data_IF_655725843200
#
_entry.id   IF_655725843200
#
_cell.length_a   1.000
_cell.length_b   1.000
_cell.length_c   1.000
_cell.angle_alpha   90.00
_cell.angle_beta   90.00
_cell.angle_gamma   90.00
#
_symmetry.space_group_name_H-M   'P 1'
#
loop_
_entity.id
_entity.type
_entity.pdbx_description
1 polymer ?
#
# COMPACT_ATOMS: atom_id res chain seq x y z
N UNK A 1 35.36 10.12 -29.36
CA UNK A 1 33.66 10.16 -30.09
C UNK A 1 32.48 10.00 -29.00
N UNK A 2 31.74 10.82 -29.99
CA UNK A 2 30.44 10.48 -28.54
C UNK A 2 29.69 9.12 -28.96
N UNK A 3 29.54 7.94 -28.13
CA UNK A 3 29.35 6.74 -28.52
C UNK A 3 27.60 7.00 -29.09
N UNK A 4 27.60 6.36 -29.66
CA UNK A 4 26.13 6.83 -30.66
C UNK A 4 25.22 5.92 -29.31
N UNK A 5 24.05 6.29 -28.80
CA UNK A 5 23.49 5.99 -27.92
C UNK A 5 22.32 5.10 -27.99
N UNK A 6 22.10 4.96 -29.46
CA UNK A 6 21.19 3.84 -30.37
C UNK A 6 22.38 2.87 -30.47
N UNK A 7 23.62 3.07 -30.66
CA UNK A 7 24.65 2.06 -30.89
C UNK A 7 24.60 1.16 -29.27
N UNK A 8 24.48 1.52 -28.30
CA UNK A 8 24.95 1.32 -26.99
C UNK A 8 23.14 0.03 -26.79
N UNK A 9 22.46 0.68 -27.02
CA UNK A 9 21.46 0.05 -27.04
C UNK A 9 21.42 -1.85 -27.87
N UNK A 10 21.45 -1.42 -29.10
CA UNK A 10 22.38 -2.34 -30.28
C UNK A 10 23.03 -3.40 -29.40
N UNK A 11 24.03 -3.03 -29.01
CA UNK A 11 25.23 -3.96 -28.66
C UNK A 11 24.31 -4.80 -26.99
N UNK A 12 23.69 -3.98 -26.64
CA UNK A 12 22.56 -4.79 -25.26
C UNK A 12 21.87 -6.05 -25.97
N UNK A 13 21.48 -5.91 -27.19
CA UNK A 13 20.61 -6.78 -28.05
C UNK A 13 19.13 -6.65 -27.02
N UNK A 14 18.31 -7.10 -28.08
CA UNK A 14 16.96 -7.57 -27.20
C UNK A 14 16.99 -8.06 -26.30
N UNK A 15 15.74 -7.75 -25.46
CA UNK A 15 15.51 -8.46 -23.98
C UNK A 15 14.64 -8.36 -23.32
N UNK A 16 13.85 -8.08 -22.00
CA UNK A 16 13.19 -8.25 -21.19
C UNK A 16 13.02 -6.48 -21.33
N UNK A 17 13.28 -5.31 -21.54
CA UNK A 17 13.48 -4.29 -21.09
C UNK A 17 13.60 -3.27 -22.74
N UNK A 18 14.02 -4.25 -23.30
CA UNK A 18 14.49 -3.94 -25.02
C UNK A 18 14.09 -4.55 -26.07
N UNK A 19 13.28 -3.76 -27.07
CA UNK A 19 12.66 -4.14 -28.14
C UNK A 19 13.21 -3.60 -29.52
N UNK A 20 13.57 -3.99 -30.46
CA UNK A 20 13.61 -3.69 -31.78
C UNK A 20 12.29 -4.27 -32.32
N UNK A 21 12.47 -2.55 -33.26
CA UNK A 21 11.63 -2.97 -34.66
C UNK A 21 11.78 -2.02 -35.56
N UNK A 22 11.74 -2.74 -37.01
CA UNK A 22 12.36 -1.81 -38.38
C UNK A 22 11.01 -0.59 -38.57
N UNK A 23 10.33 -0.82 -38.52
CA UNK A 23 8.87 0.13 -38.66
C UNK A 23 8.01 0.31 -37.56
N UNK A 24 7.17 1.32 -37.61
CA UNK A 24 5.61 1.23 -37.02
C UNK A 24 4.81 0.85 -38.02
N UNK A 25 4.63 1.17 -39.04
CA UNK A 25 3.39 1.10 -40.15
C UNK A 25 3.49 0.81 -41.24
N UNK A 26 5.31 1.18 -42.00
CA UNK A 26 5.52 0.39 -43.25
C UNK A 26 6.05 -1.11 -43.26
N UNK A 27 5.31 -1.37 -44.21
CA UNK A 27 5.80 -2.96 -44.22
C UNK A 27 6.99 -2.82 -45.67
N UNK A 28 8.51 -3.49 -45.03
CA UNK A 28 9.44 -3.40 -45.67
C UNK A 28 9.36 -4.78 -46.62
N UNK A 29 8.94 -5.89 -46.47
CA UNK A 29 8.97 -6.80 -47.31
C UNK A 29 7.47 -6.58 -48.99
N UNK A 30 6.20 -6.24 -48.02
CA UNK A 30 5.30 -5.81 -49.26
C UNK A 30 5.36 -4.20 -49.82
N UNK A 31 6.20 -3.52 -49.39
CA UNK A 31 6.52 -2.47 -49.88
C UNK A 31 5.21 -0.93 -49.52
N UNK A 32 4.14 -1.13 -48.36
CA UNK A 32 3.32 -0.96 -48.10
C UNK A 32 2.83 -0.64 -46.79
N UNK A 33 1.43 0.07 -46.67
CA UNK A 33 1.09 0.37 -45.13
C UNK A 33 0.56 -0.79 -44.30
N UNK A 34 1.17 -1.05 -43.08
CA UNK A 34 0.15 -2.25 -42.89
C UNK A 34 -0.28 -1.67 -41.68
N UNK A 35 -1.44 -1.83 -41.23
CA UNK A 35 -2.02 -1.73 -40.49
C UNK A 35 -2.07 -2.75 -39.03
N UNK A 36 -1.58 -3.73 -39.28
CA UNK A 36 -1.91 -4.19 -38.12
C UNK A 36 0.06 -4.26 -37.63
N UNK A 37 0.74 -3.88 -38.31
CA UNK A 37 2.22 -3.78 -37.73
C UNK A 37 2.03 -2.18 -36.55
N UNK A 38 1.21 -1.41 -36.79
CA UNK A 38 1.06 -0.70 -35.93
C UNK A 38 0.10 -0.90 -34.92
N UNK A 39 0.12 -1.94 -34.88
CA UNK A 39 -0.93 -2.50 -33.18
C UNK A 39 0.45 -3.46 -32.73
N UNK A 40 1.32 -3.72 -33.49
CA UNK A 40 2.74 -3.83 -32.38
C UNK A 40 3.23 -3.04 -31.76
N UNK A 41 3.43 -1.86 -31.72
CA UNK A 41 4.14 -0.80 -30.82
C UNK A 41 2.99 -0.66 -29.64
N UNK A 42 1.70 -0.48 -29.80
CA UNK A 42 1.07 -0.41 -28.41
C UNK A 42 1.07 -1.66 -27.67
N UNK A 43 1.08 -2.72 -28.12
CA UNK A 43 1.29 -4.53 -27.57
C UNK A 43 2.65 -4.59 -26.67
N UNK A 44 3.71 -4.20 -27.80
CA UNK A 44 5.08 -4.14 -26.67
C UNK A 44 4.96 -3.27 -25.73
N UNK A 45 4.11 -2.09 -25.93
CA UNK A 45 4.64 -0.95 -24.31
C UNK A 45 3.49 -1.50 -24.00
N UNK A 46 2.22 -2.16 -23.76
CA UNK A 46 1.46 -3.31 -22.92
C UNK A 46 2.36 -4.01 -22.00
N UNK A 47 2.99 -5.03 -22.85
CA UNK A 47 3.83 -5.62 -22.22
C UNK A 47 4.77 -5.14 -21.15
N UNK A 48 5.52 -3.89 -22.00
CA UNK A 48 6.57 -3.36 -20.62
C UNK A 48 5.54 -2.73 -19.37
N UNK A 49 4.96 -1.91 -20.03
CA UNK A 49 3.95 -1.31 -18.52
C UNK A 49 3.32 -2.76 -18.04
N UNK A 50 3.19 -3.98 -18.12
CA UNK A 50 3.05 -4.79 -17.44
C UNK A 50 4.07 -5.71 -16.07
N UNK A 51 5.27 -5.72 -17.13
CA UNK A 51 6.76 -6.08 -16.36
C UNK A 51 7.82 -5.04 -16.19
N UNK A 52 8.91 -4.92 -16.09
CA UNK A 52 9.57 -4.15 -15.79
C UNK A 52 10.11 -2.62 -16.20
N UNK A 53 8.72 -2.63 -17.08
CA UNK A 53 9.21 -1.32 -17.90
C UNK A 53 10.11 -1.72 -19.29
N UNK A 54 10.63 -0.44 -19.76
CA UNK A 54 11.38 -0.40 -20.88
C UNK A 54 11.58 0.57 -22.17
N UNK A 55 12.14 0.29 -22.94
CA UNK A 55 12.26 0.73 -24.05
C UNK A 55 12.44 -0.10 -25.39
N UNK A 56 11.11 0.96 -26.36
CA UNK A 56 11.20 0.64 -27.90
C UNK A 56 11.92 1.21 -28.73
N UNK A 57 13.01 0.45 -29.72
CA UNK A 57 13.18 1.39 -30.75
C UNK A 57 12.71 1.16 -31.70
N UNK A 58 11.92 2.13 -32.79
CA UNK A 58 11.76 2.07 -33.71
C UNK A 58 12.41 2.75 -35.15
N UNK A 59 12.88 1.74 -35.82
CA UNK A 59 13.72 2.22 -37.29
C UNK A 59 15.08 1.50 -36.66
N UNK A 60 15.00 0.27 -36.13
CA UNK A 60 16.34 -0.71 -36.04
C UNK A 60 15.80 -2.18 -36.43
N UNK A 61 16.33 -2.71 -37.59
CA UNK A 61 16.06 -4.72 -37.43
C UNK A 61 16.30 -5.59 -36.88
N UNK A 62 15.70 -6.47 -36.98
CA UNK A 62 16.12 -7.97 -36.04
C UNK A 62 17.64 -7.81 -35.79
N UNK A 63 18.39 -7.95 -37.17
CA UNK A 63 19.76 -7.77 -36.89
C UNK A 63 20.31 -7.01 -36.19
N UNK A 64 19.94 -5.70 -35.46
CA UNK A 64 20.14 -4.45 -34.98
C UNK A 64 21.05 -3.47 -36.29
N UNK A 65 20.11 -3.54 -37.40
CA UNK A 65 20.69 -2.69 -38.37
C UNK A 65 20.09 -1.85 -38.16
N UNK A 66 20.16 -0.06 -38.39
CA UNK A 66 19.59 1.16 -38.34
C UNK A 66 19.39 1.10 -39.77
N UNK A 67 18.02 0.70 -40.02
CA UNK A 67 17.05 1.42 -41.09
C UNK A 67 16.41 2.55 -41.14
N UNK A 68 16.02 3.21 -39.87
CA UNK A 68 15.16 4.37 -39.47
C UNK A 68 14.11 4.60 -39.76
N UNK A 69 13.50 5.52 -39.14
CA UNK A 69 11.51 6.23 -38.91
C UNK A 69 11.07 6.46 -40.65
N UNK A 70 12.20 6.73 -41.62
CA UNK A 70 11.97 7.46 -43.02
C UNK A 70 11.13 6.90 -43.50
N UNK A 71 10.82 5.77 -43.74
CA UNK A 71 9.63 4.97 -44.05
C UNK A 71 8.35 5.06 -43.92
N UNK A 72 8.43 5.43 -42.59
CA UNK A 72 7.18 5.48 -41.66
C UNK A 72 6.44 6.97 -41.84
N UNK A 73 7.66 7.90 -41.66
CA UNK A 73 7.34 9.45 -42.26
C UNK A 73 6.36 9.79 -43.33
N UNK A 74 7.28 9.28 -43.95
CA UNK A 74 7.19 9.26 -45.82
C UNK A 74 5.17 8.83 -46.25
N UNK A 75 4.59 7.40 -45.10
CA UNK A 75 3.50 7.52 -45.93
C UNK A 75 2.21 8.03 -44.63
N UNK A 76 2.65 9.24 -43.97
CA UNK A 76 2.30 10.19 -43.51
C UNK A 76 1.84 11.31 -44.11
N UNK A 77 0.59 12.24 -43.88
CA UNK A 77 -0.41 13.32 -44.42
C UNK A 77 0.85 14.29 -44.38
N UNK A 78 1.14 14.43 -43.33
CA UNK A 78 2.49 15.70 -43.43
C UNK A 78 4.15 14.47 -42.90
N UNK A 79 4.63 14.79 -43.46
CA UNK A 79 5.94 14.04 -43.53
C UNK A 79 6.71 14.64 -42.83
N UNK A 80 6.46 14.85 -41.26
CA UNK A 80 7.41 15.55 -40.36
C UNK A 80 7.63 14.43 -39.15
N UNK A 81 8.72 15.03 -38.35
CA UNK A 81 8.81 14.30 -36.85
C UNK A 81 8.26 14.39 -36.24
N UNK A 82 7.40 15.73 -36.06
CA UNK A 82 6.47 15.74 -35.14
C UNK A 82 5.01 15.65 -35.34
N UNK A 83 4.84 15.26 -36.82
CA UNK A 83 3.38 14.76 -36.97
C UNK A 83 3.88 13.31 -36.61
N UNK A 84 4.58 12.54 -36.61
CA UNK A 84 5.02 10.87 -36.50
C UNK A 84 4.90 10.57 -34.92
N UNK A 85 5.44 11.77 -34.05
CA UNK A 85 5.18 11.32 -33.02
C UNK A 85 4.13 11.68 -32.20
N UNK A 86 2.91 12.57 -33.00
CA UNK A 86 1.73 12.92 -32.74
C UNK A 86 0.86 11.60 -32.91
N UNK A 87 1.68 10.91 -34.30
CA UNK A 87 1.01 9.31 -34.86
C UNK A 87 1.04 8.46 -33.93
N UNK A 88 2.47 8.21 -33.28
CA UNK A 88 2.61 7.59 -32.27
C UNK A 88 1.60 7.52 -30.83
N UNK A 89 1.81 8.70 -30.29
CA UNK A 89 0.95 8.81 -29.35
C UNK A 89 -0.30 8.64 -29.42
N UNK A 90 -1.09 9.55 -30.75
CA UNK A 90 -2.42 9.11 -30.89
C UNK A 90 -2.52 6.93 -30.83
N UNK A 91 -1.68 6.67 -31.30
CA UNK A 91 -1.99 5.12 -31.52
C UNK A 91 -1.87 4.04 -29.99
N UNK A 92 -0.54 4.92 -28.93
CA UNK A 92 -0.56 4.22 -27.79
C UNK A 92 -2.29 5.33 -27.39
N UNK A 93 -2.22 6.41 -27.37
CA UNK A 93 -3.71 6.87 -26.79
C UNK A 93 -4.87 5.91 -26.66
N UNK A 94 -5.26 5.21 -28.52
CA UNK A 94 -6.31 4.91 -29.01
C UNK A 94 -6.47 3.55 -27.91
N UNK A 95 -5.48 2.64 -28.14
CA UNK A 95 -5.41 1.27 -28.25
C UNK A 95 -5.08 0.92 -25.79
N UNK A 96 -4.27 1.85 -25.51
CA UNK A 96 -3.93 1.89 -24.32
C UNK A 96 -4.45 2.72 -23.26
N UNK A 97 -4.81 3.85 -23.65
CA UNK A 97 -5.72 5.45 -23.13
C UNK A 97 -4.66 6.07 -22.89
N UNK A 98 -5.44 7.48 -22.53
CA UNK A 98 -4.51 8.81 -22.93
C UNK A 98 -3.65 8.65 -20.73
N UNK A 99 -3.96 7.91 -20.48
CA UNK A 99 -2.59 7.87 -18.77
C UNK A 99 -1.87 7.47 -19.28
N UNK A 100 -1.66 6.17 -20.41
CA UNK A 100 -0.37 4.87 -20.70
C UNK A 100 0.25 6.40 -21.48
N UNK A 101 -0.31 7.13 -23.02
CA UNK A 101 0.51 7.73 -24.08
C UNK A 101 0.87 8.95 -23.16
N UNK A 102 0.78 9.45 -21.90
CA UNK A 102 1.44 10.71 -21.53
C UNK A 102 2.29 9.88 -20.20
N UNK A 103 2.01 8.78 -20.17
CA UNK A 103 3.30 8.02 -19.20
C UNK A 103 4.39 7.77 -19.89
N UNK A 104 4.15 8.18 -20.92
CA UNK A 104 5.78 7.31 -22.31
C UNK A 104 6.49 8.63 -22.83
N UNK A 105 7.85 8.89 -22.79
CA UNK A 105 8.77 9.73 -23.48
C UNK A 105 9.14 8.95 -25.38
N UNK A 106 9.26 9.93 -25.35
CA UNK A 106 8.88 9.75 -26.99
C UNK A 106 10.18 10.78 -27.35
N UNK A 107 11.98 10.16 -27.40
CA UNK A 107 13.09 10.86 -28.32
C UNK A 107 13.04 10.71 -29.79
N UNK A 108 13.33 11.31 -30.88
CA UNK A 108 13.76 10.98 -32.12
C UNK A 108 15.70 11.03 -32.49
N UNK A 109 16.17 9.89 -31.81
CA UNK A 109 17.37 9.83 -31.84
C UNK A 109 18.48 9.98 -33.28
N UNK A 110 19.40 11.03 -33.61
CA UNK A 110 20.53 10.50 -34.86
C UNK A 110 20.99 9.19 -34.61
N UNK A 111 21.02 8.37 -35.50
CA UNK A 111 22.50 6.86 -35.78
C UNK A 111 21.89 6.62 -37.27
N UNK A 112 24.30 6.72 -37.61
CA UNK A 112 24.40 6.17 -38.93
C UNK A 112 23.80 7.10 -39.72
N UNK A 113 23.04 7.86 -39.53
CA UNK A 113 22.75 9.33 -40.62
C UNK A 113 21.13 9.05 -40.93
N UNK A 114 20.74 8.15 -40.18
CA UNK A 114 18.75 8.12 -40.04
C UNK A 114 18.05 8.68 -38.81
N UNK A 115 16.89 8.61 -38.42
CA UNK A 115 16.66 9.21 -37.05
C UNK A 115 16.26 7.16 -36.72
N UNK A 116 16.19 7.28 -35.25
CA UNK A 116 15.58 6.13 -34.48
C UNK A 116 14.99 6.58 -33.37
N UNK A 117 13.52 5.93 -33.31
CA UNK A 117 12.41 6.73 -32.43
C UNK A 117 12.65 5.86 -30.96
N UNK A 118 13.03 6.50 -30.17
CA UNK A 118 13.12 5.71 -28.91
C UNK A 118 12.14 5.61 -27.94
N UNK A 119 11.35 5.08 -27.55
CA UNK A 119 10.09 5.08 -26.60
C UNK A 119 10.55 4.57 -25.21
N UNK A 120 10.36 5.17 -24.33
CA UNK A 120 10.34 4.66 -22.85
C UNK A 120 9.04 4.96 -21.98
N UNK A 121 9.27 3.94 -21.29
CA UNK A 121 8.44 3.64 -20.55
C UNK A 121 8.33 3.16 -18.86
N UNK A 122 8.41 3.52 -18.34
CA UNK A 122 8.08 3.07 -16.66
C UNK A 122 7.23 1.77 -16.55
N UNK A 123 7.47 1.00 -15.54
CA UNK A 123 6.24 -0.02 -14.94
C UNK A 123 5.29 0.29 -14.05
N UNK A 124 3.78 -0.03 -14.92
CA UNK A 124 2.16 0.53 -14.56
C UNK A 124 2.45 -0.17 -13.23
N UNK A 125 1.63 1.06 -12.76
CA UNK A 125 1.02 0.46 -11.05
C UNK A 125 -0.19 -0.31 -11.62
N UNK A 126 -1.06 -0.39 -12.15
CA UNK A 126 -2.12 -0.44 -12.36
C UNK A 126 -1.59 -1.96 -13.89
N UNK A 127 -2.62 -3.18 -13.70
CA UNK A 127 -2.96 -3.95 -15.31
C UNK A 127 -3.30 -2.80 -16.42
N UNK A 128 -2.45 -2.96 -17.55
CA UNK A 128 -2.77 -2.20 -18.88
C UNK A 128 -2.92 -3.49 -19.59
N UNK A 129 -4.12 -3.21 -20.27
CA UNK A 129 -4.70 -3.87 -21.32
C UNK A 129 -4.67 -2.97 -22.43
N UNK A 130 -4.33 -3.80 -24.00
CA UNK A 130 -4.00 -3.67 -25.41
C UNK A 130 -6.21 -3.53 -25.40
N UNK A 131 -6.39 -2.71 -26.18
CA UNK A 131 -7.69 -2.74 -26.95
C UNK A 131 -8.06 -2.59 -28.23
N UNK A 132 -8.54 -3.52 -28.96
CA UNK A 132 -9.01 -3.26 -30.16
C UNK A 132 -10.78 -3.77 -30.73
N UNK A 133 -11.09 -2.32 -30.67
CA UNK A 133 -12.81 -2.47 -30.46
C UNK A 133 -12.89 -3.15 -29.26
N UNK A 134 -14.07 -3.80 -28.96
CA UNK A 134 -14.24 -5.13 -27.88
C UNK A 134 -13.07 -5.60 -27.40
N UNK A 135 -12.17 -5.81 -28.05
CA UNK A 135 -11.31 -7.26 -27.73
C UNK A 135 -10.54 -6.60 -27.15
N UNK A 136 -10.11 -7.20 -25.79
CA UNK A 136 -9.31 -6.69 -24.49
C UNK A 136 -8.14 -7.82 -24.44
N UNK A 137 -7.18 -7.73 -24.74
CA UNK A 137 -5.72 -8.65 -24.34
C UNK A 137 -4.71 -8.08 -23.56
N UNK A 138 -4.26 -8.89 -22.60
CA UNK A 138 -2.93 -8.60 -21.58
C UNK A 138 -1.66 -9.26 -22.05
N UNK A 139 -0.59 -8.22 -22.08
CA UNK A 139 0.62 -8.93 -22.73
C UNK A 139 1.51 -8.17 -21.51
N UNK A 140 2.34 -9.39 -21.56
CA UNK A 140 3.75 -9.53 -20.70
C UNK A 140 4.84 -9.67 -21.23
N UNK A 141 6.12 -9.11 -21.08
CA UNK A 141 7.18 -9.63 -21.59
C UNK A 141 7.83 -10.90 -20.63
N UNK A 142 8.00 -12.01 -22.04
CA UNK A 142 8.37 -13.46 -21.79
C UNK A 142 9.89 -13.18 -22.30
N UNK A 143 11.09 -12.74 -21.89
CA UNK A 143 12.32 -12.80 -22.67
C UNK A 143 12.28 -11.46 -23.54
N UNK A 144 12.58 -11.93 -24.92
CA UNK A 144 12.73 -10.88 -26.12
C UNK A 144 11.35 -10.83 -26.52
N UNK A 145 10.35 -12.13 -26.37
CA UNK A 145 9.21 -11.87 -26.60
C UNK A 145 7.76 -11.21 -26.19
N UNK A 146 6.69 -10.60 -26.25
CA UNK A 146 5.52 -9.86 -25.98
C UNK A 146 4.34 -11.14 -26.28
N UNK A 147 4.48 -11.45 -25.21
CA UNK A 147 3.23 -12.77 -24.72
C UNK A 147 1.78 -12.51 -24.38
N UNK A 148 1.29 -12.90 -25.11
CA UNK A 148 -0.44 -12.64 -24.47
C UNK A 148 -0.78 -13.21 -23.47
N UNK A 149 -1.32 -13.29 -22.27
CA UNK A 149 -2.06 -13.95 -21.20
C UNK A 149 -3.15 -14.62 -21.77
N UNK A 150 -3.74 -15.76 -21.39
CA UNK A 150 -5.28 -16.13 -21.53
C UNK A 150 -6.07 -15.45 -20.01
N UNK A 151 -7.14 -15.43 -20.35
CA UNK A 151 -7.86 -14.93 -18.92
C UNK A 151 -7.27 -15.68 -17.35
N UNK A 152 -7.09 -16.95 -17.53
CA UNK A 152 -6.46 -17.36 -16.42
C UNK A 152 -4.93 -17.13 -15.97
N UNK A 153 -4.00 -17.01 -17.20
CA UNK A 153 -2.68 -16.96 -17.22
C UNK A 153 -2.37 -15.13 -16.59
N UNK A 154 -3.84 -14.04 -17.24
CA UNK A 154 -3.54 -13.01 -16.65
C UNK A 154 -3.76 -12.52 -15.39
N UNK A 155 -5.31 -13.05 -14.89
CA UNK A 155 -5.47 -12.95 -13.48
C UNK A 155 -4.17 -13.78 -12.89
N UNK A 156 -3.71 -14.88 -12.64
CA UNK A 156 -2.38 -15.11 -12.09
C UNK A 156 -1.63 -14.23 -12.15
N UNK A 157 -1.22 -13.59 -13.07
CA UNK A 157 0.24 -12.96 -13.30
C UNK A 157 -0.26 -11.28 -13.00
N UNK A 158 -1.49 -11.01 -13.00
CA UNK A 158 -2.24 -9.82 -12.23
C UNK A 158 -2.19 -9.45 -10.82
N UNK A 159 -2.48 -10.94 -10.21
CA UNK A 159 -2.26 -11.06 -8.71
C UNK A 159 -1.04 -10.75 -8.09
N UNK A 160 0.02 -11.52 -8.78
CA UNK A 160 1.48 -11.46 -8.72
C UNK A 160 2.41 -10.01 -8.69
N UNK A 161 2.18 -9.60 -9.88
CA UNK A 161 2.59 -8.46 -9.72
C UNK A 161 2.11 -7.06 -10.42
N UNK A 162 0.87 -7.07 -9.75
CA UNK A 162 0.31 -5.49 -9.33
C UNK A 162 -0.54 -5.51 -8.17
N UNK A 163 0.48 -6.35 -7.50
CA UNK A 163 -0.25 -6.72 -6.23
C UNK A 163 -0.47 -5.33 -5.25
N UNK A 164 -0.61 -4.55 -5.31
CA UNK A 164 -1.35 -3.63 -4.63
C UNK A 164 -3.56 -3.66 -4.31
N UNK A 165 -3.54 -4.93 -4.22
CA UNK A 165 -5.27 -5.38 -3.03
C UNK A 165 -4.93 -6.12 -3.02
N UNK A 166 -5.29 -7.07 -1.95
CA UNK A 166 -5.67 -8.20 -1.04
C UNK A 166 -7.64 -7.08 -1.35
N UNK A 167 -8.35 -6.93 -2.33
CA UNK A 167 -9.35 -6.69 -2.05
C UNK A 167 -10.74 -7.99 -1.33
N UNK A 168 -10.49 -7.42 -0.41
CA UNK A 168 -11.50 -8.63 0.79
C UNK A 168 -12.67 -8.00 -0.17
N UNK A 169 -13.69 -9.15 -0.53
CA UNK A 169 -14.80 -8.96 -1.43
C UNK A 169 -15.90 -7.81 -0.34
N UNK A 170 -16.45 -7.02 -0.92
CA UNK A 170 -17.29 -6.11 -0.15
C UNK A 170 -18.06 -6.66 0.78
N UNK A 171 -18.65 -8.32 0.24
CA UNK A 171 -19.35 -9.46 1.18
C UNK A 171 -18.99 -9.89 2.46
N UNK A 172 -17.60 -9.98 2.30
CA UNK A 172 -16.53 -10.48 3.48
C UNK A 172 -15.91 -9.05 5.00
N UNK A 173 -15.57 -8.25 3.66
CA UNK A 173 -15.97 -6.97 4.50
C UNK A 173 -17.10 -6.73 5.61
N UNK A 174 -17.72 -6.89 4.77
CA UNK A 174 -19.13 -6.59 5.61
C UNK A 174 -19.20 -7.29 6.25
N UNK A 175 -19.01 -8.54 6.45
CA UNK A 175 -19.47 -10.18 7.07
C UNK A 175 -18.41 -9.63 8.34
N UNK A 176 -16.76 -9.41 7.93
CA UNK A 176 -15.93 -9.41 9.28
C UNK A 176 -16.13 -8.18 9.91
N UNK A 177 -16.40 -7.25 9.09
CA UNK A 177 -17.16 -5.72 9.96
C UNK A 177 -18.47 -5.71 10.47
N UNK A 178 -19.66 -6.81 9.65
CA UNK A 178 -20.74 -7.70 10.59
C UNK A 178 -20.44 -8.43 11.47
N UNK A 179 -19.58 -9.38 11.84
CA UNK A 179 -19.23 -10.03 12.86
C UNK A 179 -18.47 -8.97 14.02
N UNK A 180 -17.42 -8.57 13.71
CA UNK A 180 -16.98 -7.62 14.67
C UNK A 180 -17.87 -6.20 14.90
N UNK A 181 -18.81 -5.91 14.27
CA UNK A 181 -20.24 -4.86 14.55
C UNK A 181 -21.10 -6.08 15.86
N UNK A 182 -21.43 -7.08 15.19
CA UNK A 182 -22.47 -7.60 15.84
C UNK A 182 -22.19 -8.19 16.91
N UNK A 183 -20.30 -8.08 17.42
CA UNK A 183 -19.85 -8.88 18.33
C UNK A 183 -19.47 -7.51 19.24
N UNK A 184 -19.48 -6.27 18.53
CA UNK A 184 -19.62 -5.06 19.31
C UNK A 184 -21.07 -4.54 19.50
N UNK A 185 -21.92 -5.30 19.06
CA UNK A 185 -23.69 -4.24 19.16
C UNK A 185 -24.24 -5.56 19.47
N UNK A 186 -24.37 -6.60 20.06
CA UNK A 186 -24.20 -8.09 20.80
C UNK A 186 -23.87 -7.78 22.41
N UNK A 187 -23.00 -6.52 22.30
CA UNK A 187 -22.80 -6.19 23.89
C UNK A 187 -23.42 -5.07 24.41
N UNK A 188 -24.60 -4.58 25.11
CA UNK A 188 -25.20 -3.73 25.53
C UNK A 188 -25.43 -4.29 26.78
N UNK A 189 -25.73 -3.36 28.07
CA UNK A 189 -24.47 -2.73 29.14
C UNK A 189 -24.02 -3.82 29.81
N UNK A 190 -22.48 -3.52 29.62
CA UNK A 190 -21.33 -3.42 30.86
C UNK A 190 -20.69 -2.65 30.75
N UNK A 191 -20.62 -1.29 30.83
CA UNK A 191 -20.21 -0.78 32.33
C UNK A 191 -19.39 -2.02 32.62
N UNK A 192 -18.11 -2.33 32.57
CA UNK A 192 -16.89 -1.74 33.83
C UNK A 192 -15.91 -1.76 33.18
N UNK A 193 -15.30 -0.26 32.78
CA UNK A 193 -13.57 0.29 33.83
C UNK A 193 -13.68 0.66 35.13
N UNK A 194 -14.66 0.53 35.70
CA UNK A 194 -13.67 0.49 37.18
C UNK A 194 -13.50 -0.97 37.59
N UNK A 195 -13.07 -1.00 38.68
CA UNK A 195 -11.99 -0.56 39.48
C UNK A 195 -10.52 -1.01 39.23
N UNK A 196 -9.29 -0.34 38.73
CA UNK A 196 -7.79 -0.65 38.96
C UNK A 196 -6.72 -0.83 39.69
N UNK A 197 -6.51 -1.76 40.16
CA UNK A 197 -5.24 -2.03 40.82
C UNK A 197 -4.75 -3.19 40.59
N UNK A 198 -3.78 -3.34 39.57
CA UNK A 198 -2.92 -4.67 39.84
C UNK A 198 -1.42 -4.43 40.22
N UNK A 199 -1.52 -4.80 41.60
CA UNK A 199 -0.13 -5.70 42.10
C UNK A 199 -0.55 -6.94 43.21
N UNK A 200 -0.45 -7.84 41.85
CA UNK A 200 -0.44 -9.36 43.85
C UNK A 200 -1.31 -9.98 43.50
N UNK A 201 -2.52 -9.85 43.28
CA UNK A 201 -3.67 -10.98 43.41
C UNK A 201 -4.27 -11.47 42.19
N UNK A 202 -4.08 -12.48 41.85
CA UNK A 202 -5.00 -13.24 40.62
C UNK A 202 -6.32 -13.73 41.30
N UNK A 203 -7.92 -13.61 40.74
CA UNK A 203 -8.28 -15.15 40.99
C UNK A 203 -8.53 -15.55 39.16
N UNK A 204 -8.79 -16.80 39.45
CA UNK A 204 -8.87 -17.36 38.66
C UNK A 204 -10.84 -17.22 38.08
N UNK A 205 -11.04 -16.83 36.59
CA UNK A 205 -12.47 -16.62 36.49
C UNK A 205 -12.13 -17.27 34.75
N UNK A 206 -12.90 -18.00 34.51
CA UNK A 206 -12.97 -18.63 32.89
C UNK A 206 -12.69 -19.65 31.75
N UNK A 207 -12.16 -20.80 32.70
CA UNK A 207 -11.70 -21.83 31.83
C UNK A 207 -12.88 -22.67 31.16
N UNK A 208 -13.93 -22.55 30.98
CA UNK A 208 -14.77 -22.82 30.25
C UNK A 208 -15.19 -21.95 28.65
N UNK A 209 -15.15 -20.79 28.45
CA UNK A 209 -15.22 -19.96 27.59
C UNK A 209 -14.10 -19.93 26.85
N UNK A 210 -12.73 -19.59 27.57
CA UNK A 210 -11.32 -19.71 27.16
C UNK A 210 -11.04 -20.92 25.65
N UNK A 211 -11.47 -22.21 26.23
CA UNK A 211 -11.35 -23.47 25.40
C UNK A 211 -12.24 -23.30 23.98
N UNK A 212 -13.25 -23.28 23.98
CA UNK A 212 -14.12 -22.59 22.50
C UNK A 212 -13.32 -21.60 21.96
N UNK A 213 -13.58 -20.25 22.47
CA UNK A 213 -12.67 -19.16 21.72
C UNK A 213 -10.87 -19.38 21.20
N UNK A 214 -10.29 -20.65 21.98
CA UNK A 214 -9.24 -21.32 21.88
C UNK A 214 -9.53 -21.86 20.65
N UNK A 215 -10.12 -22.97 20.84
CA UNK A 215 -10.31 -24.20 19.28
C UNK A 215 -11.38 -23.21 18.42
N UNK A 216 -11.60 -22.28 18.25
CA UNK A 216 -12.00 -21.76 16.86
C UNK A 216 -11.00 -20.54 16.46
N UNK A 217 -10.28 -19.95 16.99
CA UNK A 217 -8.89 -19.07 16.91
C UNK A 217 -8.21 -20.57 15.98
N UNK A 218 -7.77 -21.29 16.78
CA UNK A 218 -6.86 -22.42 16.20
C UNK A 218 -7.09 -23.01 14.88
N UNK A 219 -9.11 -22.90 14.64
CA UNK A 219 -9.70 -23.33 13.37
C UNK A 219 -9.58 -22.30 12.66
N UNK A 220 -9.73 -20.94 12.83
CA UNK A 220 -10.00 -19.53 12.05
C UNK A 220 -7.81 -19.56 11.48
N UNK A 221 -7.51 -19.57 12.36
CA UNK A 221 -5.68 -19.43 12.43
C UNK A 221 -5.27 -20.66 11.66
N UNK A 222 -5.55 -22.03 11.52
CA UNK A 222 -5.34 -23.08 10.60
C UNK A 222 -6.21 -22.77 9.31
N UNK A 223 -7.06 -22.33 9.24
CA UNK A 223 -8.07 -22.24 7.96
C UNK A 223 -7.07 -21.08 7.05
N UNK A 224 -6.28 -19.56 7.93
CA UNK A 224 -5.63 -18.88 7.05
C UNK A 224 -4.27 -19.55 6.89
N UNK A 225 -3.59 -20.15 8.11
CA UNK A 225 -2.70 -20.83 7.83
C UNK A 225 -2.51 -22.29 6.61
N UNK A 226 -4.04 -22.69 6.09
CA UNK A 226 -3.87 -23.82 5.46
C UNK A 226 -4.18 -23.24 3.68
N UNK A 227 -4.66 -22.15 4.09
CA UNK A 227 -4.79 -20.35 2.99
C UNK A 227 -3.25 -19.86 2.85
N UNK A 228 -2.40 -19.93 3.62
CA UNK A 228 -0.88 -19.40 3.80
C UNK A 228 -0.35 -20.63 3.27
N UNK A 229 -0.63 -21.82 3.45
CA UNK A 229 0.40 -23.06 2.80
C UNK A 229 -0.13 -23.19 1.24
N UNK A 230 -1.40 -23.17 1.25
CA UNK A 230 -1.74 -23.62 -0.31
C UNK A 230 -0.96 -22.43 -1.32
N UNK A 231 -1.40 -21.33 -0.73
CA UNK A 231 -0.30 -20.81 -1.34
C UNK A 231 1.36 -20.71 -1.88
N UNK A 232 1.90 -20.96 -0.40
CA UNK A 232 3.20 -21.40 -0.46
C UNK A 232 3.72 -22.84 -1.25
N UNK A 233 2.70 -24.03 -1.46
CA UNK A 233 2.84 -25.27 -1.71
C UNK A 233 2.61 -24.74 -3.47
N UNK A 234 1.95 -23.87 -4.52
CA UNK A 234 2.12 -23.29 -5.19
C UNK A 234 3.28 -22.41 -5.63
N UNK A 235 4.46 -21.84 -4.88
CA UNK A 235 5.49 -21.16 -5.02
C UNK A 235 6.43 -22.07 -5.28
N UNK A 236 6.27 -23.42 -4.65
CA UNK A 236 7.69 -24.27 -4.59
C UNK A 236 8.49 -25.19 -5.97
N UNK A 237 8.92 -23.93 -6.97
CA UNK A 237 9.54 -24.46 -7.70
C UNK A 237 10.03 -23.41 -8.33
N UNK A 238 11.81 -22.93 -7.61
CA UNK A 238 12.34 -22.16 -8.22
C UNK A 238 13.12 -21.65 -6.65
N UNK A 239 14.62 -22.61 -7.02
CA UNK A 239 15.74 -22.06 -6.22
C UNK A 239 16.74 -21.32 -6.79
N UNK A 240 16.63 -20.40 -6.02
CA UNK A 240 17.38 -18.77 -6.57
C UNK A 240 18.21 -17.90 -5.43
N UNK A 241 19.06 -18.05 -4.93
CA UNK A 241 20.16 -16.93 -3.68
C UNK A 241 19.47 -15.59 -3.57
N UNK A 242 19.17 -15.95 -2.36
CA UNK A 242 18.47 -14.34 -1.64
C UNK A 242 19.73 -13.97 -0.96
N UNK A 243 19.81 -12.73 -1.07
CA UNK A 243 20.65 -11.48 0.08
C UNK A 243 19.63 -11.32 0.76
N UNK A 244 19.94 -10.94 2.32
CA UNK A 244 19.10 -10.72 2.91
C UNK A 244 18.44 -9.70 2.94
N UNK A 245 16.90 -10.24 3.12
CA UNK A 245 15.99 -8.83 3.05
C UNK A 245 15.68 -7.66 4.23
N UNK A 246 15.69 -6.91 4.61
CA UNK A 246 15.78 -6.12 5.25
C UNK A 246 14.15 -5.60 5.55
N UNK A 247 13.90 -6.80 6.65
CA UNK A 247 12.42 -6.82 6.75
C UNK A 247 11.60 -5.99 7.03
N UNK A 248 10.73 -5.75 6.00
CA UNK A 248 9.34 -4.63 5.72
C UNK A 248 8.05 -5.24 6.31
N UNK A 249 7.56 -4.40 7.64
CA UNK A 249 6.40 -5.12 8.32
C UNK A 249 5.21 -5.68 7.51
N UNK A 250 4.44 -6.76 7.85
CA UNK A 250 3.22 -7.04 7.59
C UNK A 250 2.37 -5.95 7.65
N UNK A 251 1.59 -5.59 6.26
CA UNK A 251 0.65 -4.45 6.26
C UNK A 251 -0.50 -4.46 7.20
N UNK A 252 -1.16 -5.78 7.46
CA UNK A 252 -1.61 -6.03 8.35
C UNK A 252 -1.54 -7.14 9.46
N UNK A 253 -1.48 -6.71 10.41
CA UNK A 253 -1.11 -8.10 11.71
C UNK A 253 -2.56 -8.11 12.58
N UNK A 254 -3.25 -9.61 12.96
CA UNK A 254 -3.87 -9.33 13.92
C UNK A 254 -3.33 -9.66 15.78
N UNK A 255 -3.86 -8.85 16.28
CA UNK A 255 -3.17 -9.25 17.93
C UNK A 255 -4.09 -9.83 18.62
N UNK A 256 -3.86 -10.88 19.14
CA UNK A 256 -4.50 -11.49 20.65
C UNK A 256 -4.37 -11.49 22.10
N UNK A 257 -3.12 -11.19 21.81
CA UNK A 257 -2.28 -11.19 23.28
C UNK A 257 -1.67 -9.90 23.24
N UNK A 258 -1.64 -9.36 24.63
CA UNK A 258 -1.09 -7.64 24.69
C UNK A 258 -1.22 -6.47 23.29
N UNK A 259 -2.31 -6.83 23.34
CA UNK A 259 -3.34 -5.73 22.17
C UNK A 259 -2.46 -4.50 22.48
N UNK A 260 -2.91 -3.96 22.66
CA UNK A 260 -2.01 -2.35 22.88
C UNK A 260 -0.64 -2.23 23.35
N UNK A 261 0.26 -2.96 24.14
CA UNK A 261 1.35 -3.36 23.70
C UNK A 261 2.02 -3.68 22.15
N UNK A 262 1.45 -3.95 21.39
CA UNK A 262 1.44 -4.36 19.78
C UNK A 262 1.62 -2.84 19.17
N UNK A 263 0.73 -1.25 19.64
CA UNK A 263 0.35 -0.45 18.88
C UNK A 263 2.16 0.33 19.76
N UNK A 264 2.57 -0.01 20.78
CA UNK A 264 3.15 0.68 21.82
C UNK A 264 4.89 0.16 21.12
N UNK A 265 4.88 -1.17 20.77
CA UNK A 265 6.08 -1.68 20.31
C UNK A 265 6.52 -0.78 19.00
N UNK A 266 5.39 -0.42 18.04
CA UNK A 266 4.97 0.13 16.86
C UNK A 266 5.32 1.25 17.04
N UNK A 267 5.30 1.90 17.56
CA UNK A 267 5.59 3.12 18.11
C UNK A 267 7.14 3.58 18.66
N UNK A 268 7.45 2.41 19.61
CA UNK A 268 9.26 2.32 20.06
C UNK A 268 10.06 2.38 19.29
N UNK A 269 9.41 1.29 18.35
CA UNK A 269 10.54 1.34 16.43
C UNK A 269 10.41 2.42 15.74
N UNK A 270 9.77 3.40 16.06
CA UNK A 270 9.38 3.99 15.16
C UNK A 270 10.23 5.90 15.41
N UNK A 271 10.71 6.33 14.50
CA UNK A 271 11.39 7.52 14.26
C UNK A 271 10.63 8.43 14.03
N UNK A 272 11.20 9.87 14.96
CA UNK A 272 10.59 10.90 14.66
C UNK A 272 8.93 11.12 14.76
N UNK A 273 8.32 11.30 15.62
CA UNK A 273 7.12 11.15 15.48
C UNK A 273 6.15 12.40 15.45
N UNK A 274 5.54 12.39 14.75
CA UNK A 274 4.42 13.61 13.96
C UNK A 274 3.46 13.61 14.60
N UNK A 275 2.62 12.83 14.49
CA UNK A 275 0.92 13.40 15.27
C UNK A 275 0.79 11.81 15.86
N UNK A 276 0.04 11.67 16.60
CA UNK A 276 -0.37 10.67 17.36
C UNK A 276 -2.28 10.74 17.66
N UNK A 277 -3.25 10.12 17.16
CA UNK A 277 -4.26 9.95 17.87
C UNK A 277 -4.55 8.75 18.93
N UNK A 278 -5.21 9.47 20.30
CA UNK A 278 -5.62 8.50 20.97
C UNK A 278 -6.94 8.26 21.63
N UNK A 279 -7.98 7.46 21.06
CA UNK A 279 -9.01 7.43 20.86
C UNK A 279 -9.59 6.08 21.70
N UNK A 280 -9.93 6.16 23.11
CA UNK A 280 -9.85 5.30 23.50
C UNK A 280 -11.15 5.71 25.03
N UNK A 281 -12.13 5.10 25.50
CA UNK A 281 -12.83 5.70 26.40
C UNK A 281 -12.19 5.57 27.66
N UNK A 282 -11.31 5.08 28.19
CA UNK A 282 -10.47 4.80 29.39
C UNK A 282 -8.69 4.74 29.06
N UNK A 283 -8.24 5.56 29.64
CA UNK A 283 -6.94 6.03 29.21
C UNK A 283 -5.89 6.07 30.85
N UNK A 284 -5.28 5.11 31.07
CA UNK A 284 -4.27 5.02 32.20
C UNK A 284 -2.57 4.89 32.19
N UNK A 285 -2.24 4.69 33.04
CA UNK A 285 -0.44 4.94 32.83
C UNK A 285 -0.52 3.32 32.94
N UNK A 286 0.15 3.25 31.24
CA UNK A 286 0.76 1.99 31.10
C UNK A 286 1.98 1.60 31.87
N UNK A 287 2.36 0.63 32.81
CA UNK A 287 3.79 0.68 33.72
C UNK A 287 4.66 -0.66 33.38
N UNK A 288 3.57 -1.56 33.00
CA UNK A 288 3.89 -3.10 32.42
C UNK A 288 3.94 -3.40 31.04
N UNK A 289 4.18 -2.44 30.34
CA UNK A 289 4.36 -2.70 28.64
C UNK A 289 6.01 -3.54 29.02
N UNK A 290 6.03 -4.41 27.77
CA UNK A 290 7.66 -4.69 27.44
C UNK A 290 8.25 -4.03 26.32
N UNK A 291 7.54 -2.75 25.86
CA UNK A 291 8.17 -1.87 24.96
C UNK A 291 8.05 -0.49 25.15
N UNK A 292 7.26 -0.30 25.36
CA UNK A 292 7.35 1.61 25.62
C UNK A 292 6.22 1.81 26.80
N UNK A 293 7.05 1.98 28.36
CA UNK A 293 6.10 2.30 29.01
C UNK A 293 5.22 3.75 28.89
N UNK A 294 4.73 4.09 29.64
CA UNK A 294 3.80 5.56 29.76
C UNK A 294 5.12 6.24 29.84
N UNK A 295 5.52 6.72 31.01
CA UNK A 295 6.36 7.72 31.09
C UNK A 295 7.45 7.76 29.86
N UNK A 296 8.37 7.23 29.55
CA UNK A 296 8.87 6.78 28.13
C UNK A 296 7.85 7.38 27.08
N UNK A 297 6.58 7.23 26.89
CA UNK A 297 5.75 7.48 25.91
C UNK A 297 6.23 9.24 25.93
N UNK A 298 5.62 9.63 26.98
CA UNK A 298 5.21 10.95 27.65
C UNK A 298 6.83 11.92 27.25
N UNK A 299 7.87 11.23 27.04
CA UNK A 299 9.67 11.81 27.20
C UNK A 299 9.48 12.01 25.72
N UNK A 300 9.19 10.73 24.87
CA UNK A 300 9.15 10.73 23.71
C UNK A 300 8.27 11.47 23.24
N UNK A 301 6.94 11.76 23.40
CA UNK A 301 6.11 12.73 22.73
C UNK A 301 6.97 14.25 23.02
N UNK A 302 7.42 14.73 23.84
CA UNK A 302 8.04 16.05 24.23
C UNK A 302 9.10 16.38 22.96
N UNK A 303 10.32 15.03 22.79
CA UNK A 303 11.75 14.83 22.12
C UNK A 303 11.04 14.89 20.65
N UNK A 304 10.05 14.40 20.22
CA UNK A 304 10.21 14.36 18.90
C UNK A 304 9.31 15.67 18.38
N UNK A 305 8.52 16.47 19.63
CA UNK A 305 7.79 17.34 19.56
C UNK A 305 6.52 17.05 18.55
N UNK A 306 5.81 16.18 19.16
CA UNK A 306 4.64 15.26 18.37
C UNK A 306 3.56 15.86 18.97
N UNK A 307 2.53 16.02 18.08
CA UNK A 307 1.36 16.70 18.10
C UNK A 307 0.70 15.20 18.71
N UNK A 308 -0.36 15.15 19.89
CA UNK A 308 -1.38 14.52 20.14
C UNK A 308 -2.65 14.76 20.22
N UNK A 309 -3.41 13.89 19.78
CA UNK A 309 -4.79 14.19 20.08
C UNK A 309 -5.50 13.32 20.95
N UNK A 310 -6.32 13.39 21.87
CA UNK A 310 -6.98 12.25 22.80
C UNK A 310 -8.20 12.48 22.95
N UNK A 311 -9.13 11.58 22.67
CA UNK A 311 -10.32 11.43 22.73
C UNK A 311 -10.79 10.77 23.87
N UNK A 312 -11.47 10.94 24.64
CA UNK A 312 -11.90 9.72 26.10
C UNK A 312 -13.00 10.18 26.74
N UNK A 313 -13.45 9.57 27.86
CA UNK A 313 -14.44 9.70 28.44
C UNK A 313 -13.94 10.51 29.60
N UNK A 314 -15.04 11.65 30.11
CA UNK A 314 -14.69 12.37 31.35
C UNK A 314 -14.18 11.78 32.25
N UNK A 315 -13.14 12.12 32.87
CA UNK A 315 -11.93 11.35 33.73
C UNK A 315 -12.55 11.09 34.69
N UNK A 316 -13.57 10.81 35.31
CA UNK A 316 -14.34 10.38 37.14
C UNK A 316 -13.42 9.78 37.97
N UNK A 317 -12.42 8.71 37.54
CA UNK A 317 -11.36 7.77 38.26
C UNK A 317 -10.16 8.59 38.63
N UNK A 318 -9.30 8.23 39.55
CA UNK A 318 -8.09 9.20 39.80
C UNK A 318 -6.81 8.77 38.99
N UNK A 319 -7.06 7.23 38.52
CA UNK A 319 -6.00 6.44 37.72
C UNK A 319 -6.27 6.97 36.29
N UNK A 320 -7.41 7.30 35.51
CA UNK A 320 -7.51 8.10 34.37
C UNK A 320 -7.21 9.41 34.23
N UNK A 321 -7.85 10.32 35.39
CA UNK A 321 -7.13 11.92 35.50
C UNK A 321 -6.46 11.83 36.25
N UNK A 322 -5.19 11.18 36.22
CA UNK A 322 -3.84 11.05 36.56
C UNK A 322 -3.01 10.97 34.95
N UNK A 323 -3.43 9.92 34.28
CA UNK A 323 -2.79 9.56 33.02
C UNK A 323 -3.14 11.10 32.17
N UNK A 324 -4.49 11.20 32.08
CA UNK A 324 -5.11 12.45 31.38
C UNK A 324 -4.46 14.09 31.54
N UNK A 325 -3.84 13.87 33.00
CA UNK A 325 -3.43 14.78 33.42
C UNK A 325 -1.65 14.87 32.94
N UNK A 326 -1.13 14.04 32.78
CA UNK A 326 0.34 13.43 32.75
C UNK A 326 0.40 14.15 31.28
N UNK A 327 -0.54 13.37 30.00
CA UNK A 327 -0.42 13.49 29.02
C UNK A 327 -1.09 15.24 28.44
N UNK A 328 -1.67 15.96 29.18
CA UNK A 328 -1.75 17.50 28.88
C UNK A 328 -0.84 18.62 29.58
N UNK A 329 -0.20 17.78 30.68
CA UNK A 329 1.42 18.27 30.81
C UNK A 329 2.75 18.54 30.12
N UNK A 330 1.95 17.36 29.38
CA UNK A 330 3.58 17.20 28.18
C UNK A 330 3.41 19.09 27.31
N UNK A 331 2.17 19.76 27.57
CA UNK A 331 2.17 20.78 26.46
C UNK A 331 2.05 20.88 25.51
N UNK A 332 1.47 19.06 24.50
CA UNK A 332 1.56 18.84 23.16
C UNK A 332 0.35 18.32 23.06
N UNK A 333 -0.53 17.84 24.12
CA UNK A 333 -1.60 17.00 23.91
C UNK A 333 -2.85 18.27 23.59
N UNK A 334 -4.09 17.60 22.59
CA UNK A 334 -5.00 18.18 22.36
C UNK A 334 -6.45 16.99 23.10
N UNK A 335 -7.07 17.94 24.27
CA UNK A 335 -7.76 16.49 24.50
C UNK A 335 -8.68 16.98 24.65
N UNK A 336 -10.11 15.82 24.38
CA UNK A 336 -11.50 16.12 24.60
C UNK A 336 -12.73 14.90 24.79
N UNK A 337 -13.14 15.69 25.83
CA UNK A 337 -14.03 14.56 25.67
C UNK A 337 -15.35 14.10 25.45
N UNK A 338 -15.67 12.65 25.09
CA UNK A 338 -16.99 12.38 24.66
C UNK A 338 -17.48 11.39 25.59
N UNK A 339 -18.72 11.53 26.21
CA UNK A 339 -19.72 11.25 27.00
C UNK A 339 -19.49 9.68 26.81
N UNK A 340 -20.46 9.39 25.59
CA UNK A 340 -21.11 8.01 25.45
C UNK A 340 -19.83 7.75 24.22
N UNK A 341 -18.54 7.45 24.70
CA UNK A 341 -17.57 6.89 23.54
C UNK A 341 -16.92 5.51 23.90
N UNK A 342 -16.97 5.02 22.80
CA UNK A 342 -16.47 3.35 22.71
C UNK A 342 -15.61 2.83 22.09
N UNK A 343 -15.26 3.91 20.74
CA UNK A 343 -14.33 3.25 19.96
C UNK A 343 -13.01 3.53 20.68
N UNK A 344 -12.20 1.96 20.26
CA UNK A 344 -10.48 2.43 20.74
C UNK A 344 -9.87 2.15 19.00
N UNK A 345 -9.59 3.47 19.30
CA UNK A 345 -8.60 3.69 17.51
C UNK A 345 -7.48 4.37 18.01
N UNK A 346 -5.89 3.85 17.49
CA UNK A 346 -4.67 4.41 17.90
C UNK A 346 -4.23 4.72 16.37
N UNK A 347 -3.58 6.23 16.40
CA UNK A 347 -3.18 6.13 14.78
C UNK A 347 -1.98 7.22 15.23
N UNK A 348 -0.52 6.47 14.05
CA UNK A 348 0.58 6.73 14.43
C UNK A 348 1.17 7.51 12.67
N UNK A 349 1.29 8.81 13.11
CA UNK A 349 2.47 9.66 12.11
C UNK A 349 3.58 9.68 12.02
N UNK A 350 4.89 9.45 11.87
CA UNK A 350 6.39 9.31 11.86
C UNK A 350 6.69 10.07 10.89
N UNK A 351 8.28 9.77 11.22
CA UNK A 351 9.09 9.59 10.00
C UNK A 351 9.09 8.59 9.11
N UNK A 352 9.63 7.07 9.48
CA UNK A 352 9.19 6.11 9.21
C UNK A 352 8.43 5.53 8.50
N UNK A 353 7.27 6.29 8.76
CA UNK A 353 5.74 5.74 8.06
C UNK A 353 4.39 6.33 9.31
N UNK A 354 3.83 5.65 8.32
CA UNK A 354 2.07 5.35 9.35
C UNK A 354 1.09 3.90 9.48
N UNK A 355 1.30 3.99 10.72
CA UNK A 355 0.63 3.09 11.77
C UNK A 355 -1.10 3.07 12.08
N UNK A 356 -1.77 1.84 12.30
CA UNK A 356 -2.97 2.67 13.56
C UNK A 356 -3.26 0.87 13.91
N UNK A 357 -3.53 1.05 14.67
CA UNK A 357 -4.15 -0.29 16.18
C UNK A 357 -5.54 0.02 16.41
N UNK A 358 -6.85 -0.65 15.82
CA UNK A 358 -8.01 -0.64 16.61
C UNK A 358 -8.79 -1.83 16.65
N UNK A 359 -9.51 -2.39 17.79
CA UNK A 359 -9.87 -3.24 18.45
C UNK A 359 -10.83 -2.89 19.86
N UNK A 360 -10.79 -4.16 20.71
CA UNK A 360 -11.62 -3.97 21.93
C UNK A 360 -10.48 -3.36 22.86
N UNK A 361 -9.22 -3.23 22.90
CA UNK A 361 -8.64 -3.14 24.13
C UNK A 361 -8.64 -1.54 24.31
N UNK A 362 -8.67 -1.05 25.47
CA UNK A 362 -8.49 0.28 25.53
C UNK A 362 -6.78 0.58 26.37
N UNK A 363 -6.38 1.95 26.09
CA UNK A 363 -5.41 2.43 26.45
C UNK A 363 -4.74 2.29 28.12
N UNK A 364 -4.84 1.07 28.50
CA UNK A 364 -5.12 0.82 29.74
C UNK A 364 -4.46 -0.34 30.29
N UNK A 365 -3.50 -0.06 31.52
CA UNK A 365 -2.43 -1.45 32.08
C UNK A 365 -3.54 -2.89 32.01
N UNK A 366 -5.00 -2.95 32.24
CA UNK A 366 -5.71 -3.73 32.42
C UNK A 366 -5.76 -4.56 31.18
N UNK A 367 -5.57 -3.58 29.90
CA UNK A 367 -5.70 -4.30 28.52
C UNK A 367 -4.27 -4.88 28.43
N UNK A 368 -2.98 -4.67 29.14
CA UNK A 368 -2.06 -5.55 28.47
C UNK A 368 -2.21 -7.22 28.46
N UNK A 369 -3.09 -7.73 29.51
CA UNK A 369 -3.49 -8.77 30.15
C UNK A 369 -4.61 -9.54 29.72
N UNK A 370 -6.07 -8.63 29.45
CA UNK A 370 -6.92 -9.13 28.82
C UNK A 370 -6.97 -9.81 27.78
N UNK A 371 -8.03 -10.69 27.49
CA UNK A 371 -8.17 -11.08 26.25
C UNK A 371 -9.05 -10.44 25.39
N UNK A 372 -8.56 -9.66 24.32
CA UNK A 372 -8.50 -8.49 23.93
C UNK A 372 -8.20 -8.58 21.90
N UNK A 373 -9.16 -8.82 21.04
CA UNK A 373 -8.88 -8.61 19.36
C UNK A 373 -8.24 -6.86 18.85
N UNK A 374 -7.20 -7.36 18.63
CA UNK A 374 -6.60 -5.72 18.23
C UNK A 374 -6.17 -5.82 16.60
N UNK A 375 -6.63 -5.13 15.40
CA UNK A 375 -5.44 -4.88 14.29
C UNK A 375 -4.64 -4.06 14.12
N UNK A 376 -3.95 -4.37 13.65
CA UNK A 376 -2.37 -3.42 13.69
C UNK A 376 -2.40 -3.47 12.11
N UNK A 377 -2.28 -1.89 11.53
CA UNK A 377 -2.13 -1.71 10.30
C UNK A 377 -1.36 -1.16 9.75
N UNK A 378 -0.09 -1.10 8.69
CA UNK A 378 1.28 -0.58 8.72
C UNK A 378 0.97 0.00 7.24
N UNK A 379 1.06 1.55 6.80
CA UNK A 379 1.37 1.75 5.65
C UNK A 379 2.10 1.78 4.40
N UNK A 380 1.93 0.28 4.18
CA UNK A 380 2.85 -0.54 3.06
C UNK A 380 1.43 -1.43 2.96
N UNK A 381 1.93 -1.07 1.17
CA UNK A 381 0.88 -1.87 -0.03
C UNK A 381 -0.47 -1.10 0.25
N UNK A 382 -1.60 -2.10 0.52
CA UNK A 382 -3.33 -1.86 0.62
C UNK A 382 -3.24 -1.25 2.13
N UNK A 383 -2.27 -1.25 3.23
CA UNK A 383 -2.58 -0.61 4.90
C UNK A 383 -2.44 1.29 4.54
N UNK A 384 -1.50 1.29 3.12
CA UNK A 384 -1.52 3.03 2.64
C UNK A 384 -3.19 3.78 2.59
N UNK A 385 -3.88 2.77 1.79
CA UNK A 385 -4.89 3.24 1.70
C UNK A 385 -6.57 3.22 3.49
N UNK A 386 -5.71 2.28 4.05
CA UNK A 386 -6.87 1.78 5.43
C UNK A 386 -6.70 2.71 5.95
N UNK A 387 -5.43 3.11 6.77
CA UNK A 387 -4.83 4.29 7.25
C UNK A 387 -5.32 5.30 6.80
N UNK A 388 -5.18 5.75 5.78
CA UNK A 388 -5.33 7.61 5.18
C UNK A 388 -7.18 7.28 5.68
N UNK A 389 -7.91 6.46 5.65
CA UNK A 389 -9.30 6.22 5.93
C UNK A 389 -9.17 6.24 7.83
N UNK A 390 -8.94 5.43 8.58
CA UNK A 390 -8.59 5.72 9.79
C UNK A 390 -7.98 6.75 10.12
N UNK A 391 -7.18 7.53 10.03
CA UNK A 391 -6.45 8.75 10.18
C UNK A 391 -7.48 9.69 9.88
N UNK A 392 -8.47 9.68 8.86
CA UNK A 392 -9.70 10.62 8.96
C UNK A 392 -10.94 10.50 9.64
N UNK A 393 -10.91 8.94 9.98
CA UNK A 393 -11.94 8.85 11.44
C UNK A 393 -11.82 9.22 12.61
N UNK A 394 -10.34 9.31 13.12
CA UNK A 394 -9.59 9.70 13.90
C UNK A 394 -10.27 11.43 14.05
N UNK A 395 -9.63 12.30 13.10
CA UNK A 395 -9.91 13.22 12.77
C UNK A 395 -11.24 14.01 12.92
N UNK A 396 -12.18 12.75 12.31
CA UNK A 396 -14.14 12.90 12.91
C UNK A 396 -14.30 13.05 14.21
N UNK A 397 -13.85 11.65 14.88
CA UNK A 397 -13.77 11.42 16.24
C UNK A 397 -13.80 12.80 17.29
N UNK A 398 -11.97 13.10 16.75
CA UNK A 398 -12.12 14.60 17.75
C UNK A 398 -12.91 15.79 17.53
N UNK A 399 -13.08 15.29 16.44
CA UNK A 399 -14.08 16.88 16.38
C UNK A 399 -15.89 16.31 16.38
N UNK A 400 -16.12 15.43 16.79
CA UNK A 400 -17.19 15.10 16.74
C UNK A 400 -18.15 16.01 17.80
N UNK A 401 -19.44 16.66 17.37
CA UNK A 401 -20.43 17.51 18.12
C UNK A 401 -21.06 16.78 19.56
N UNK A 402 -20.79 18.02 19.96
CA UNK A 402 -21.09 17.73 21.57
C UNK A 402 -20.38 17.07 22.54
N UNK A 403 -18.53 16.88 21.85
CA UNK A 403 -17.27 17.13 22.26
C UNK A 403 -17.49 18.20 23.73
N UNK A 404 -16.55 18.29 24.87
CA UNK A 404 -15.82 19.26 25.74
C UNK A 404 -14.40 19.03 25.32
N UNK A 405 -14.13 20.23 24.97
CA UNK A 405 -12.74 20.58 24.57
C UNK A 405 -11.68 21.13 26.23
N UNK A 406 -10.71 20.04 26.64
CA UNK A 406 -10.61 20.19 28.17
C UNK A 406 -8.89 20.89 28.11
N UNK A 407 -8.24 20.33 27.28
CA UNK A 407 -6.78 20.94 26.83
C UNK A 407 -6.56 20.96 25.16
N UNK A 408 -6.25 22.18 25.51
CA UNK A 408 -5.05 22.59 24.13
C UNK A 408 -4.10 22.88 23.95
N UNK A 409 -3.25 22.11 23.21
CA UNK A 409 -2.15 22.20 23.03
C UNK A 409 -1.13 23.90 22.72
N UNK A 410 -0.49 24.61 23.28
CA UNK A 410 -0.50 25.78 23.19
C UNK A 410 1.35 25.54 22.31
N UNK A 411 0.53 25.58 20.89
CA UNK A 411 1.62 25.75 19.80
C UNK A 411 2.68 27.20 20.44
N UNK A 412 4.07 26.63 20.43
CA UNK A 412 4.86 28.16 20.58
C UNK A 412 4.90 28.61 19.40
N UNK A 413 4.50 29.93 18.63
CA UNK A 413 4.69 30.25 17.81
C UNK A 413 5.88 30.99 17.59
N UNK A 414 7.26 29.71 17.81
CA UNK A 414 8.40 30.72 17.52
C UNK A 414 9.65 30.02 16.95
N UNK A 415 10.12 30.15 16.22
CA UNK A 415 11.26 29.29 15.54
C UNK A 415 11.09 28.90 14.26
#
# INVERSE_FOLDING_TARGET
MSTDEVHEFILRGEGQELEFKSSMRFDFATQQVNRDLAKVVPKTLAAFFNSSGGTLLIGVDDNGDVVGIGADINTLSRKTADYYELTIRNCIGKHLGVTQSAATSIEFVPSHGQLVARIDCSPSRDPVYFQDGEKREFYIRDGNASRPLNVKESHSYIQHRFRSEIRIPEPDVQRIAEAVVLRLSGAAPDDQEPGMPVRGDSPSVGTANSAILQSRLQELSAELGILSKAIKTESAGSTALERPESAHPAWLKVATVRVIDTFLKQLADAVGWKRIFLVSPWISEVTSSRTLSFSALLQRINEDKATVYVVTRPPNLDWHKRAVSMLADTGRANIVYVENMHAKLYTALTNTGRFALLGSANFTERSLEAEEIGVLVNAFMQGKQVISRLDREAERIYRTPGRTLAYKAKFDVAG
#
